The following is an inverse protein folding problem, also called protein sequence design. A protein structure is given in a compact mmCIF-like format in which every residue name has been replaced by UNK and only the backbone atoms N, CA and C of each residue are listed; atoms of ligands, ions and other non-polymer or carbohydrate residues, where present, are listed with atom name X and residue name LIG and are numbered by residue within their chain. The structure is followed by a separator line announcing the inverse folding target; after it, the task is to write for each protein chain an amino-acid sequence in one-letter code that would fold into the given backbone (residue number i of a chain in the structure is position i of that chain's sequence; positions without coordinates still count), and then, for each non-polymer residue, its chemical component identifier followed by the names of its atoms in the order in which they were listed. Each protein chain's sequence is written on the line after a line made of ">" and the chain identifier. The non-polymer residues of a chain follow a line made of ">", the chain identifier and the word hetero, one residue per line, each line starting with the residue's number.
data_IF_650128469681
#
_entry.id   IF_650128469681
#
_cell.length_a   1.000
_cell.length_b   1.000
_cell.length_c   1.000
_cell.angle_alpha   90.00
_cell.angle_beta   90.00
_cell.angle_gamma   90.00
#
_symmetry.space_group_name_H-M   'P 1'
#
loop_
_entity.id
_entity.type
_entity.pdbx_description
1 polymer ?
#
# COMPACT_ATOMS: atom_id res chain seq x y z
N UNK A 1 -19.96 -16.82 -7.05
CA UNK A 1 -18.00 -17.56 -7.09
C UNK A 1 -16.95 -16.92 -5.48
N UNK A 2 -17.05 -18.26 -4.45
CA UNK A 2 -16.49 -18.01 -3.31
C UNK A 2 -15.33 -17.82 -3.61
N UNK A 3 -14.91 -16.78 -3.07
CA UNK A 3 -12.87 -16.30 -2.86
C UNK A 3 -12.34 -17.65 -1.56
N UNK A 4 -11.59 -17.83 -2.19
CA UNK A 4 -10.64 -19.53 -1.61
C UNK A 4 -10.14 -18.26 -0.70
N UNK A 5 -10.12 -18.74 0.39
CA UNK A 5 -9.34 -18.32 1.29
C UNK A 5 -8.55 -19.14 1.92
N UNK A 6 -7.24 -19.23 1.21
CA UNK A 6 -5.84 -19.67 1.77
C UNK A 6 -5.35 -19.67 3.16
N UNK A 7 -5.83 -20.83 3.81
CA UNK A 7 -5.31 -20.83 5.27
C UNK A 7 -4.24 -21.30 4.85
N UNK A 8 -3.24 -20.45 5.57
CA UNK A 8 -1.74 -20.74 5.57
C UNK A 8 -1.09 -21.36 7.22
N UNK A 9 -0.98 -22.26 7.51
CA UNK A 9 -0.63 -23.08 8.49
C UNK A 9 0.40 -22.20 9.04
N UNK A 10 0.54 -21.94 10.34
CA UNK A 10 1.09 -21.39 11.31
C UNK A 10 1.96 -22.69 11.53
N UNK A 11 3.69 -21.96 11.19
CA UNK A 11 5.10 -22.00 12.24
C UNK A 11 5.21 -21.44 12.88
N UNK A 12 5.54 -21.13 14.15
CA UNK A 12 6.15 -20.15 15.26
C UNK A 12 7.59 -19.99 14.72
N UNK A 13 7.71 -18.48 14.12
CA UNK A 13 8.40 -17.38 13.64
C UNK A 13 8.26 -16.58 13.27
N UNK A 14 8.79 -15.58 13.41
CA UNK A 14 8.11 -13.92 13.66
C UNK A 14 6.62 -13.93 12.58
N UNK A 15 5.82 -14.03 12.73
CA UNK A 15 4.88 -13.71 11.74
C UNK A 15 4.69 -12.21 11.22
N UNK A 16 4.78 -12.73 9.69
CA UNK A 16 4.69 -11.55 9.17
C UNK A 16 3.38 -11.03 9.59
N UNK A 17 2.30 -9.59 10.52
CA UNK A 17 1.72 -9.50 10.20
C UNK A 17 0.98 -8.86 9.12
N UNK A 18 -0.17 -9.42 8.77
CA UNK A 18 -0.91 -9.20 7.76
C UNK A 18 -2.00 -7.80 8.45
N UNK A 19 -2.04 -6.91 8.50
CA UNK A 19 -3.16 -5.42 8.57
C UNK A 19 -3.75 -4.94 7.51
N UNK A 20 -5.18 -5.57 8.04
CA UNK A 20 -6.38 -4.98 7.63
C UNK A 20 -6.82 -3.52 8.37
N UNK A 21 -7.01 -2.65 7.29
CA UNK A 21 -7.38 -1.64 7.28
C UNK A 21 -8.85 -1.33 6.85
N UNK A 22 -9.87 -0.62 8.11
CA UNK A 22 -11.38 0.08 7.51
C UNK A 22 -11.05 1.49 8.03
N UNK A 23 -11.27 2.12 6.47
CA UNK A 23 -11.47 3.69 6.81
C UNK A 23 -12.64 4.31 6.47
N UNK A 24 -13.09 4.91 7.42
CA UNK A 24 -14.53 5.68 7.10
C UNK A 24 -14.16 7.22 7.07
N UNK A 25 -13.94 7.53 6.01
CA UNK A 25 -14.28 9.15 5.86
C UNK A 25 -15.75 9.96 5.61
N UNK A 26 -15.33 11.15 5.31
CA UNK A 26 -16.98 11.37 5.07
C UNK A 26 -17.52 11.47 3.58
N UNK A 27 -16.57 11.28 2.61
CA UNK A 27 -16.69 10.84 0.69
C UNK A 27 -17.50 9.71 0.78
N UNK A 28 -16.00 8.40 1.31
CA UNK A 28 -15.83 7.48 0.89
C UNK A 28 -15.62 6.55 2.16
N UNK A 29 -16.20 5.22 2.04
CA UNK A 29 -15.02 4.10 2.94
C UNK A 29 -14.22 3.53 2.23
N UNK A 30 -13.19 2.79 2.59
CA UNK A 30 -11.82 2.15 2.32
C UNK A 30 -11.71 0.70 2.84
N UNK A 31 -11.57 -0.35 2.25
CA UNK A 31 -10.53 -1.49 2.72
C UNK A 31 -9.33 -1.87 2.28
N UNK A 32 -8.28 -2.06 3.02
CA UNK A 32 -6.93 -1.92 2.56
C UNK A 32 -6.10 -2.85 3.41
N UNK A 33 -5.83 -3.86 2.52
CA UNK A 33 -4.72 -5.06 3.18
C UNK A 33 -3.47 -4.68 2.51
N UNK A 34 -2.22 -4.52 3.01
CA UNK A 34 -1.23 -4.33 2.69
C UNK A 34 0.10 -4.77 3.71
N UNK A 35 1.04 -5.78 3.15
CA UNK A 35 1.70 -6.51 4.30
C UNK A 35 2.74 -6.76 3.24
N UNK A 36 4.41 -6.61 3.97
CA UNK A 36 5.19 -7.24 3.37
C UNK A 36 6.17 -8.71 3.93
N UNK A 37 6.92 -9.37 2.80
CA UNK A 37 6.96 -10.47 3.49
C UNK A 37 7.94 -11.10 2.50
N UNK A 38 9.54 -11.67 3.20
CA UNK A 38 10.40 -12.33 3.12
C UNK A 38 9.95 -13.65 2.56
N UNK A 39 10.46 -13.81 1.88
CA UNK A 39 10.45 -15.56 1.77
C UNK A 39 11.15 -16.41 2.62
N UNK A 40 11.10 -17.78 3.08
CA UNK A 40 12.44 -18.35 4.34
C UNK A 40 12.51 -19.49 2.57
N UNK A 41 14.49 -18.69 3.14
CA UNK A 41 15.12 -20.10 2.39
C UNK A 41 15.12 -21.44 3.54
N UNK A 42 15.83 -22.74 2.39
CA UNK A 42 15.32 -24.30 2.74
C UNK A 42 15.79 -24.70 4.11
N UNK A 43 16.49 -23.48 4.63
CA UNK A 43 16.85 -23.56 6.37
C UNK A 43 16.32 -23.02 7.35
N UNK A 44 15.38 -21.88 6.52
CA UNK A 44 14.51 -21.25 7.86
C UNK A 44 14.82 -19.98 8.04
N UNK A 45 16.23 -19.37 7.00
CA UNK A 45 16.98 -18.02 7.11
C UNK A 45 15.87 -17.20 6.18
N UNK A 46 15.90 -15.79 6.45
CA UNK A 46 15.32 -15.00 5.70
C UNK A 46 15.76 -15.19 4.00
N UNK A 47 15.11 -14.96 3.53
CA UNK A 47 15.55 -15.17 2.25
C UNK A 47 15.88 -13.21 1.24
N UNK A 48 16.52 -13.80 0.22
CA UNK A 48 16.48 -11.90 -0.01
C UNK A 48 15.43 -11.74 -1.28
N UNK A 49 14.63 -12.36 -1.11
CA UNK A 49 13.36 -11.76 -2.09
C UNK A 49 12.05 -11.58 -0.79
N UNK A 50 12.02 -10.53 -1.41
CA UNK A 50 10.43 -9.93 -0.94
C UNK A 50 9.34 -9.96 -1.75
N UNK A 51 8.16 -10.06 -0.88
CA UNK A 51 6.73 -10.50 -1.61
C UNK A 51 6.25 -8.62 -0.93
N UNK A 52 5.86 -8.13 -1.87
CA UNK A 52 4.58 -6.91 -1.67
C UNK A 52 3.35 -7.14 -2.13
N UNK A 53 1.85 -7.24 -1.20
CA UNK A 53 0.71 -7.52 -1.49
C UNK A 53 0.33 -6.18 -1.13
N UNK A 54 -1.11 -5.53 -1.79
CA UNK A 54 -1.95 -5.11 -1.80
C UNK A 54 -3.26 -5.01 -2.21
N UNK A 55 -4.54 -5.11 -1.42
CA UNK A 55 -5.39 -5.20 -1.82
C UNK A 55 -6.09 -4.17 -1.20
N UNK A 56 -7.06 -3.16 -1.96
CA UNK A 56 -7.45 -2.05 -1.70
C UNK A 56 -8.81 -1.81 -2.29
N UNK A 57 -9.96 -1.81 -1.57
CA UNK A 57 -11.16 -1.98 -2.03
C UNK A 57 -11.85 -0.23 -1.60
N UNK A 58 -12.46 0.70 -2.32
CA UNK A 58 -13.08 1.71 -1.72
C UNK A 58 -14.61 1.71 -2.22
N UNK A 59 -15.67 2.50 -1.64
CA UNK A 59 -16.79 2.85 -1.49
C UNK A 59 -17.32 4.29 -1.34
N UNK A 60 -17.56 4.59 -2.77
CA UNK A 60 -18.30 6.26 -2.72
C UNK A 60 -19.71 6.04 -1.97
N UNK A 61 -20.04 7.05 -0.93
CA UNK A 61 -21.10 7.19 -0.84
C UNK A 61 -22.43 7.69 -2.01
N UNK A 62 -22.05 8.85 -2.52
CA UNK A 62 -22.67 9.14 -3.38
C UNK A 62 -22.46 8.49 -4.88
N UNK A 63 -23.91 7.52 -4.46
CA UNK A 63 -23.49 6.48 -5.73
C UNK A 63 -24.05 7.33 -6.67
N UNK A 64 -23.60 7.32 -8.31
CA UNK A 64 -24.07 7.79 -9.47
C UNK A 64 -23.91 6.40 -9.88
N UNK A 65 -24.72 6.65 -11.76
CA UNK A 65 -24.63 5.37 -12.12
C UNK A 65 -23.36 4.69 -12.64
N UNK A 66 -21.98 5.50 -12.46
CA UNK A 66 -21.00 4.98 -12.42
C UNK A 66 -20.30 4.42 -11.25
N UNK A 67 -20.68 5.36 -9.83
CA UNK A 67 -19.95 4.37 -8.91
C UNK A 67 -20.55 3.50 -8.12
N UNK A 68 -21.48 2.81 -8.58
CA UNK A 68 -22.30 1.70 -7.99
C UNK A 68 -21.85 0.24 -7.36
N UNK A 69 -20.28 0.04 -8.01
CA UNK A 69 -19.72 -0.41 -8.17
C UNK A 69 -18.45 -0.22 -7.09
N UNK A 70 -17.90 -1.32 -5.80
CA UNK A 70 -17.23 -0.81 -4.81
C UNK A 70 -15.93 -0.79 -6.01
N UNK A 71 -14.96 -0.09 -6.28
CA UNK A 71 -13.47 0.29 -7.18
C UNK A 71 -12.63 -0.96 -5.97
N UNK A 72 -12.02 -1.53 -6.82
CA UNK A 72 -11.40 -2.71 -6.28
C UNK A 72 -9.62 -2.23 -6.88
N UNK A 73 -8.71 -2.75 -6.19
CA UNK A 73 -7.48 -2.39 -7.18
C UNK A 73 -6.48 -3.53 -5.94
N UNK A 74 -5.85 -4.28 -7.04
CA UNK A 74 -4.54 -5.28 -6.51
C UNK A 74 -3.20 -4.88 -7.07
N UNK A 75 -2.25 -4.98 -5.86
CA UNK A 75 -0.96 -4.70 -6.65
C UNK A 75 -0.15 -5.72 -6.27
N UNK A 76 0.81 -6.62 -6.40
CA UNK A 76 1.82 -6.76 -6.45
C UNK A 76 3.42 -7.12 -7.00
N UNK A 77 3.98 -7.10 -6.11
CA UNK A 77 5.32 -7.09 -6.12
C UNK A 77 6.60 -7.86 -5.71
N UNK A 78 7.59 -8.19 -6.36
CA UNK A 78 8.64 -8.86 -5.66
C UNK A 78 9.82 -8.14 -6.28
N UNK A 79 10.43 -8.48 -5.32
CA UNK A 79 11.77 -7.32 -5.64
C UNK A 79 12.85 -8.69 -4.82
N UNK A 80 14.32 -8.48 -5.54
CA UNK A 80 15.44 -9.31 -4.91
C UNK A 80 16.35 -8.10 -4.17
N UNK A 81 16.30 -8.13 -2.88
CA UNK A 81 16.51 -7.52 -1.79
C UNK A 81 18.35 -7.99 -1.07
N UNK A 82 19.44 -7.69 -2.33
CA UNK A 82 21.17 -7.89 -1.95
C UNK A 82 21.47 -7.42 -0.82
N UNK A 83 22.25 -7.60 0.36
CA UNK A 83 22.37 -6.59 1.24
C UNK A 83 23.70 -5.73 0.84
N UNK A 84 24.19 -5.97 -0.15
CA UNK A 84 25.02 -5.14 -0.87
C UNK A 84 24.26 -4.02 -1.07
N UNK A 85 23.64 -4.12 -1.84
CA UNK A 85 22.19 -2.70 -2.71
C UNK A 85 21.81 -1.99 -1.23
N UNK A 86 21.95 -2.28 0.25
CA UNK A 86 22.35 -1.26 1.45
C UNK A 86 20.34 -0.71 1.40
N UNK A 87 19.63 -1.84 1.00
CA UNK A 87 18.42 -1.63 0.74
C UNK A 87 17.46 -1.20 -0.22
N UNK A 88 18.13 -1.10 -1.52
CA UNK A 88 17.95 -1.24 -2.94
C UNK A 88 17.78 -2.09 -3.79
N UNK A 89 16.54 -2.06 -4.18
CA UNK A 89 16.38 -3.68 -4.93
C UNK A 89 15.37 -3.38 -6.14
N UNK A 90 16.07 -4.08 -7.31
CA UNK A 90 15.47 -4.45 -8.33
C UNK A 90 13.60 -4.71 -7.83
N UNK A 91 12.52 -4.34 -8.94
CA UNK A 91 11.18 -4.67 -8.36
C UNK A 91 10.67 -4.98 -9.90
N UNK A 92 9.67 -6.10 -9.72
CA UNK A 92 8.82 -6.17 -10.93
C UNK A 92 6.90 -5.96 -10.13
N UNK A 93 6.34 -5.09 -10.74
CA UNK A 93 5.08 -4.93 -10.18
C UNK A 93 4.06 -5.11 -10.93
N UNK A 94 3.16 -5.81 -10.38
CA UNK A 94 1.71 -5.98 -11.33
C UNK A 94 0.48 -5.14 -10.59
N UNK A 95 -0.28 -4.74 -11.31
CA UNK A 95 -1.02 -3.83 -10.76
C UNK A 95 -2.29 -4.04 -11.73
N UNK A 96 -3.28 -4.62 -10.97
CA UNK A 96 -5.01 -5.18 -11.72
C UNK A 96 -6.05 -4.09 -11.00
N UNK A 97 -6.34 -3.39 -12.00
CA UNK A 97 -7.40 -2.60 -11.74
C UNK A 97 -9.00 -2.55 -12.32
N UNK A 98 -9.70 -1.89 -12.48
CA UNK A 98 -11.05 -2.02 -13.15
C UNK A 98 -10.86 -1.29 -14.70
N UNK A 99 -9.57 -1.06 -14.80
CA UNK A 99 -9.16 -0.09 -15.84
C UNK A 99 -8.17 -1.28 -16.70
N UNK A 100 -7.65 -2.57 -16.18
CA UNK A 100 -6.67 -2.83 -16.66
C UNK A 100 -5.88 -4.04 -15.80
N UNK A 101 -4.70 -4.50 -16.56
CA UNK A 101 -3.99 -5.09 -15.63
C UNK A 101 -2.09 -4.29 -16.64
N UNK A 102 -1.63 -3.84 -15.11
CA UNK A 102 -0.24 -3.09 -15.62
C UNK A 102 1.11 -3.80 -15.42
N UNK A 103 1.82 -4.60 -15.92
CA UNK A 103 3.45 -4.75 -15.37
C UNK A 103 4.32 -3.39 -15.26
N UNK A 104 4.43 -3.81 -13.92
CA UNK A 104 6.00 -2.52 -14.36
C UNK A 104 7.05 -2.95 -14.23
N UNK A 105 8.21 -2.32 -14.05
CA UNK A 105 9.77 -2.64 -13.72
C UNK A 105 10.19 -1.19 -13.16
N UNK A 106 11.22 -1.79 -12.24
CA UNK A 106 11.67 -0.75 -11.82
C UNK A 106 12.55 -0.98 -10.58
N UNK A 107 12.62 0.00 -9.59
CA UNK A 107 13.91 -0.14 -8.17
C UNK A 107 12.90 0.39 -7.31
N UNK A 108 12.84 -0.70 -6.23
CA UNK A 108 12.82 -0.50 -4.86
C UNK A 108 13.43 0.44 -3.58
N UNK A 109 13.23 0.60 -3.06
CA UNK A 109 14.03 1.19 -1.31
C UNK A 109 13.49 0.22 0.13
N UNK A 110 13.52 -0.37 0.80
CA UNK A 110 12.80 -0.98 1.77
C UNK A 110 14.18 -0.21 3.11
N UNK A 111 13.39 -0.01 4.42
CA UNK A 111 14.28 0.05 5.62
C UNK A 111 13.01 -0.26 6.36
N UNK A 112 13.27 -1.67 7.43
CA UNK A 112 12.34 -2.37 8.14
C UNK A 112 12.98 -2.37 9.51
N UNK A 113 12.55 -1.36 10.68
CA UNK A 113 12.97 -1.87 11.75
C UNK A 113 11.82 -1.16 12.99
N UNK A 114 12.12 -1.69 14.31
CA UNK A 114 10.91 -1.87 14.81
C UNK A 114 9.67 -1.12 14.87
N UNK A 115 10.67 0.37 15.22
CA UNK A 115 9.49 1.52 15.23
C UNK A 115 9.41 2.25 13.99
N UNK A 116 10.22 2.02 12.41
CA UNK A 116 10.50 2.44 11.41
C UNK A 116 10.01 1.80 10.25
N UNK A 117 8.90 2.32 9.35
CA UNK A 117 8.73 1.39 7.93
C UNK A 117 8.92 2.05 7.43
N UNK A 118 9.83 2.40 6.58
CA UNK A 118 10.24 3.10 4.97
C UNK A 118 9.93 1.99 3.63
N UNK A 119 9.32 2.53 2.92
CA UNK A 119 9.22 1.38 1.76
C UNK A 119 8.98 2.27 0.68
N UNK A 120 9.42 2.59 -0.34
CA UNK A 120 10.05 2.82 -1.55
C UNK A 120 9.69 2.44 -3.26
N UNK A 121 9.12 3.28 -3.95
CA UNK A 121 9.49 2.17 -5.50
C UNK A 121 9.71 3.45 -6.01
N UNK A 122 9.85 3.53 -7.23
CA UNK A 122 9.99 3.92 -8.80
C UNK A 122 10.10 2.98 -10.19
N UNK A 123 8.73 2.82 -10.41
CA UNK A 123 8.64 1.77 -11.65
C UNK A 123 8.07 2.59 -12.62
N UNK A 124 8.02 2.03 -13.78
CA UNK A 124 7.83 2.32 -15.08
C UNK A 124 6.57 1.33 -15.89
N UNK A 125 5.83 1.48 -16.66
CA UNK A 125 5.12 0.40 -17.39
C UNK A 125 6.10 -0.41 -18.32
N UNK A 126 5.86 -1.40 -18.26
CA UNK A 126 6.65 -2.19 -19.61
C UNK A 126 6.25 -2.15 -20.95
N UNK A 127 4.83 -2.35 -21.13
CA UNK A 127 3.96 -1.73 -22.00
C UNK A 127 4.12 -0.10 -22.72
N UNK A 128 2.95 -0.46 -23.65
CA UNK A 128 3.13 0.91 -24.94
C UNK A 128 2.89 2.40 -23.82
N UNK A 129 2.50 2.32 -22.94
CA UNK A 129 2.32 3.85 -22.36
C UNK A 129 3.63 3.69 -20.76
N UNK A 130 4.57 4.28 -21.11
CA UNK A 130 5.41 4.35 -19.89
C UNK A 130 5.91 5.23 -18.98
N UNK A 131 4.13 5.28 -18.40
CA UNK A 131 4.07 6.22 -16.97
C UNK A 131 5.24 5.64 -15.71
N UNK A 132 5.75 7.10 -15.82
CA UNK A 132 6.21 6.82 -14.03
C UNK A 132 5.58 6.58 -12.82
N UNK A 133 5.28 5.77 -12.09
CA UNK A 133 4.79 5.56 -10.39
C UNK A 133 6.05 5.60 -9.63
N UNK A 134 5.74 6.77 -8.96
CA UNK A 134 6.18 6.53 -7.41
C UNK A 134 5.14 6.15 -6.53
N UNK A 135 5.50 5.18 -5.62
CA UNK A 135 5.08 5.12 -4.23
C UNK A 135 5.86 5.57 -3.01
N UNK A 136 5.42 5.86 -1.88
CA UNK A 136 6.45 5.85 -0.82
C UNK A 136 5.45 5.91 0.53
N UNK A 137 5.86 4.63 1.26
CA UNK A 137 5.27 4.98 2.37
C UNK A 137 6.29 5.15 3.88
N UNK A 138 6.01 5.70 4.26
CA UNK A 138 6.59 6.02 5.81
C UNK A 138 5.78 5.60 6.76
N UNK A 139 5.74 4.82 7.55
CA UNK A 139 5.63 4.56 8.99
C UNK A 139 6.20 4.82 10.42
N UNK A 140 6.08 5.43 11.69
CA UNK A 140 6.21 5.25 12.59
C UNK A 140 5.29 4.98 13.69
N UNK A 141 6.01 4.12 14.37
CA UNK A 141 5.16 3.69 15.66
C UNK A 141 5.90 3.68 16.80
N UNK A 142 6.70 4.68 17.73
CA UNK A 142 7.07 5.15 18.81
C UNK A 142 6.23 4.40 20.02
N UNK A 143 7.14 3.68 21.05
CA UNK A 143 6.13 3.11 22.02
C UNK A 143 5.97 4.59 22.95
N UNK A 144 5.01 4.86 23.76
CA UNK A 144 4.76 5.80 24.69
C UNK A 144 4.32 5.09 26.16
N UNK A 145 3.96 3.75 26.15
CA UNK A 145 4.28 3.07 27.10
C UNK A 145 4.52 1.57 26.76
N UNK A 146 4.39 0.75 27.73
CA UNK A 146 4.48 -0.62 27.68
C UNK A 146 3.43 -1.10 26.44
N UNK A 147 2.33 -0.79 26.96
CA UNK A 147 0.77 -1.67 26.12
C UNK A 147 0.56 -0.48 24.48
N UNK A 148 1.41 0.37 25.02
CA UNK A 148 0.68 1.71 23.43
C UNK A 148 1.62 2.18 23.13
N UNK A 149 1.62 2.51 22.11
CA UNK A 149 2.47 3.02 20.93
C UNK A 149 1.23 4.30 19.92
N UNK A 150 1.94 5.33 19.76
CA UNK A 150 1.86 6.29 18.53
C UNK A 150 1.98 5.02 17.00
N UNK A 151 1.20 5.72 16.77
CA UNK A 151 0.45 5.09 15.21
C UNK A 151 0.90 5.98 14.29
N UNK A 152 1.90 6.53 13.75
CA UNK A 152 1.72 7.47 12.37
C UNK A 152 2.25 6.87 11.14
N UNK A 153 1.38 6.85 9.96
CA UNK A 153 1.91 6.32 8.47
C UNK A 153 1.26 7.36 7.71
N UNK A 154 2.76 8.19 6.55
CA UNK A 154 2.45 8.66 5.33
C UNK A 154 2.39 7.66 4.25
N UNK A 155 2.15 8.06 3.12
CA UNK A 155 1.51 7.41 2.05
C UNK A 155 2.03 8.27 0.85
N UNK A 156 2.50 8.22 0.14
CA UNK A 156 2.52 9.02 -1.51
C UNK A 156 2.20 8.17 -2.92
N UNK A 157 1.24 8.32 -3.16
CA UNK A 157 1.51 7.38 -4.85
C UNK A 157 0.99 8.63 -5.77
N UNK A 158 1.92 8.43 -6.71
CA UNK A 158 2.24 9.40 -7.97
C UNK A 158 2.32 9.33 -9.05
N UNK A 159 1.65 9.16 -10.24
CA UNK A 159 1.69 8.63 -11.88
C UNK A 159 1.83 9.29 -12.50
N UNK A 160 3.16 9.70 -12.76
CA UNK A 160 3.32 10.51 -13.97
C UNK A 160 3.63 9.76 -15.51
N UNK A 161 2.99 10.90 -16.16
CA UNK A 161 2.70 10.14 -17.62
C UNK A 161 3.98 10.95 -18.53
N UNK A 162 4.17 9.97 -19.50
CA UNK A 162 5.52 10.27 -20.42
C UNK A 162 5.21 10.62 -21.56
N UNK A 163 4.01 10.41 -21.89
CA UNK A 163 3.55 10.97 -23.16
C UNK A 163 2.45 12.31 -22.86
N UNK A 164 2.56 13.17 -23.79
CA UNK A 164 1.91 14.40 -24.07
C UNK A 164 0.33 14.44 -23.99
N UNK A 165 -0.94 14.50 -22.92
CA UNK A 165 -1.98 14.85 -22.53
C UNK A 165 -2.45 13.62 -22.47
N UNK A 166 -1.64 12.66 -21.19
CA UNK A 166 -1.97 11.69 -20.47
C UNK A 166 -2.89 12.56 -19.27
N UNK A 167 -2.84 11.21 -18.42
CA UNK A 167 -3.05 12.07 -17.04
C UNK A 167 -2.27 12.06 -15.36
N UNK A 168 -2.37 12.71 -15.14
CA UNK A 168 -1.36 13.41 -13.54
C UNK A 168 -2.56 12.25 -12.82
N UNK A 169 -1.92 11.73 -11.94
CA UNK A 169 -2.52 11.12 -10.66
C UNK A 169 -1.55 11.14 -9.53
N UNK A 170 -1.98 12.33 -8.38
CA UNK A 170 -1.45 12.32 -7.18
C UNK A 170 -2.17 12.15 -5.75
N UNK A 171 -1.55 11.34 -5.27
CA UNK A 171 -2.68 10.42 -4.00
C UNK A 171 -1.69 10.48 -2.88
N UNK A 172 -1.95 11.14 -1.78
CA UNK A 172 -1.46 11.48 -0.55
C UNK A 172 -2.42 11.20 0.21
N UNK A 173 -1.63 10.02 1.71
CA UNK A 173 -2.78 9.40 2.52
C UNK A 173 -1.64 9.45 4.18
N UNK A 174 -2.52 10.24 5.03
CA UNK A 174 -2.22 10.34 6.25
C UNK A 174 -3.16 9.59 7.42
N UNK A 175 -2.17 8.81 7.90
CA UNK A 175 -2.64 8.50 9.62
C UNK A 175 -2.52 8.82 10.65
N UNK A 176 -3.15 9.12 11.86
CA UNK A 176 -2.37 9.19 13.13
C UNK A 176 -3.28 8.70 14.12
N UNK A 177 -3.07 8.25 14.76
CA UNK A 177 -3.65 7.07 16.36
C UNK A 177 -3.03 6.38 16.90
N UNK A 178 -3.66 6.04 17.35
CA UNK A 178 -2.73 4.89 18.78
C UNK A 178 -2.50 3.43 17.89
N UNK A 179 -1.67 2.72 18.57
CA UNK A 179 -1.68 1.12 18.67
C UNK A 179 -1.81 0.32 19.64
N UNK A 180 -2.30 -0.51 20.43
CA UNK A 180 -2.68 -1.17 21.47
C UNK A 180 -2.94 -2.66 21.00
N UNK A 181 -1.26 -3.50 21.41
CA UNK A 181 -1.52 -4.68 21.01
C UNK A 181 -1.34 -4.80 19.46
N UNK A 182 -2.27 -5.65 18.86
CA UNK A 182 -2.79 -5.78 17.30
C UNK A 182 -3.80 -5.07 16.88
N UNK A 183 -4.04 -3.78 17.73
CA UNK A 183 -4.80 -3.29 16.94
C UNK A 183 -4.38 -1.39 16.83
N UNK A 184 -4.89 -1.03 15.84
CA UNK A 184 -4.74 0.37 15.84
C UNK A 184 -5.93 1.58 15.00
N UNK A 185 -6.00 2.58 15.44
CA UNK A 185 -7.14 2.94 15.18
C UNK A 185 -6.84 4.54 15.36
N UNK A 186 -7.69 5.63 14.72
CA UNK A 186 -7.06 6.88 15.06
C UNK A 186 -8.06 7.69 13.96
N UNK A 187 -7.50 8.88 13.89
CA UNK A 187 -8.00 9.64 12.70
C UNK A 187 -7.05 9.60 11.36
N UNK A 188 -7.73 9.95 10.20
CA UNK A 188 -6.96 10.21 8.64
C UNK A 188 -7.53 10.66 7.54
N UNK A 189 -6.53 10.98 6.39
CA UNK A 189 -7.02 12.25 5.91
C UNK A 189 -6.44 11.07 4.41
N UNK A 190 -7.15 11.38 3.30
CA UNK A 190 -6.77 10.99 2.40
C UNK A 190 -7.11 12.28 1.22
N UNK A 191 -6.02 12.61 0.54
CA UNK A 191 -6.05 13.33 -0.99
C UNK A 191 -5.83 13.08 -2.10
N UNK A 192 -6.14 13.40 -3.14
CA UNK A 192 -6.27 13.35 -4.33
C UNK A 192 -6.50 14.23 -5.08
N UNK A 193 -5.92 14.20 -6.00
CA UNK A 193 -5.62 15.32 -7.52
C UNK A 193 -5.71 14.28 -8.60
N UNK A 194 -6.02 14.78 -9.57
CA UNK A 194 -6.04 14.18 -10.93
C UNK A 194 -6.53 15.16 -12.04
N UNK A 195 -6.01 14.60 -12.85
CA UNK A 195 -6.19 15.86 -14.11
C UNK A 195 -4.91 15.27 -15.22
N UNK A 196 -5.42 16.01 -16.23
CA UNK A 196 -4.26 16.43 -17.68
C UNK A 196 -3.88 17.97 -17.53
N UNK A 197 -4.28 19.12 -17.62
CA UNK A 197 -4.36 20.81 -17.78
C UNK A 197 -4.81 20.88 -16.52
N UNK A 198 -6.22 20.96 -15.96
CA UNK A 198 -6.60 21.04 -14.99
C UNK A 198 -6.40 19.80 -13.33
N UNK A 199 -6.17 20.16 -12.02
CA UNK A 199 -6.00 18.78 -11.74
C UNK A 199 -7.33 18.79 -11.05
N UNK A 200 -8.58 17.79 -10.97
CA UNK A 200 -9.75 18.23 -9.97
C UNK A 200 -9.38 17.33 -8.86
N UNK A 201 -9.96 17.88 -7.91
CA UNK A 201 -9.14 17.50 -5.98
C UNK A 201 -10.10 17.20 -5.47
N UNK A 202 -9.81 15.86 -4.86
CA UNK A 202 -11.13 15.32 -3.93
C UNK A 202 -10.19 15.27 -2.39
N UNK A 203 -10.85 15.34 -1.47
CA UNK A 203 -10.44 14.88 0.20
C UNK A 203 -11.07 14.26 0.70
N UNK A 204 -11.01 12.80 1.68
CA UNK A 204 -11.09 12.21 2.34
C UNK A 204 -11.20 11.84 3.49
N UNK A 205 -11.79 12.94 4.89
CA UNK A 205 -11.28 12.75 5.95
C UNK A 205 -12.30 11.95 6.90
N UNK A 206 -11.75 11.29 8.06
CA UNK A 206 -12.36 10.38 8.79
C UNK A 206 -11.43 9.70 9.85
N UNK A 207 -11.90 8.48 10.36
CA UNK A 207 -11.42 7.63 11.17
C UNK A 207 -10.92 6.24 10.64
N UNK A 208 -9.70 5.70 10.84
CA UNK A 208 -9.50 4.37 10.87
C UNK A 208 -9.71 3.59 11.91
N UNK A 209 -10.05 2.17 11.53
CA UNK A 209 -9.44 1.24 12.35
C UNK A 209 -8.47 -0.12 11.98
N UNK A 210 -7.30 -0.29 12.24
CA UNK A 210 -6.59 -1.22 12.02
C UNK A 210 -6.21 -2.73 12.66
N UNK A 211 -6.40 -3.82 12.14
CA UNK A 211 -6.05 -5.37 13.24
C UNK A 211 -4.57 -6.01 12.49
N UNK A 212 -4.31 -5.92 13.13
CA UNK A 212 -2.87 -7.04 12.88
C UNK A 212 -3.29 -8.53 12.94
N UNK A 213 -3.47 -9.34 11.95
CA UNK A 213 -3.11 -10.62 12.33
C UNK A 213 -2.07 -11.54 12.07
#
# INVERSE_FOLDING_TARGET
>A
MIAAIATFACGEGAMAQIPAEAFAGHQKATFDVMFFKYFKGKNGEQSKWLFFNRVRASVDYKMTSATRLPSIGLTEAFSYNHPALKGFAPVGVVQIFSSGVFAKAGVQYVHLRKEWTVFSWLVSEIAEDPGLDYFLLVRYTPAITDKLNLFTQFESLNTFPTLSGARISLTQRVRLGLKAGNVQFGAGADFSEAGRKVLSRSDNLGGFLRYEF
#
